data_IF_157179062598
#
_entry.id   IF_157179062598
#
_cell.length_a   1.000
_cell.length_b   1.000
_cell.length_c   1.000
_cell.angle_alpha   90.00
_cell.angle_beta   90.00
_cell.angle_gamma   90.00
#
_symmetry.space_group_name_H-M   'P 1'
#
loop_
_entity.id
_entity.type
_entity.pdbx_description
1 polymer ?
#
# COMPACT_ATOMS: atom_id res chain seq x y z
N UNK A 1 -9.73 16.93 2.07
CA UNK A 1 -9.14 17.48 2.85
C UNK A 1 -8.93 15.49 3.76
N UNK A 2 -7.89 15.50 3.33
CA UNK A 2 -7.12 13.84 3.81
C UNK A 2 -6.62 14.46 5.52
N UNK A 3 -7.50 13.06 6.64
CA UNK A 3 -7.36 13.36 7.98
C UNK A 3 -5.80 12.77 8.00
N UNK A 4 -4.75 13.21 8.13
CA UNK A 4 -3.41 13.44 8.68
C UNK A 4 -3.01 13.35 9.76
N UNK A 5 -3.17 12.95 10.69
CA UNK A 5 -2.32 12.84 11.92
C UNK A 5 -0.67 13.86 11.88
N UNK A 6 -1.19 15.09 12.42
CA UNK A 6 0.07 15.95 11.88
C UNK A 6 1.62 15.38 12.19
N UNK A 7 2.05 14.65 11.34
CA UNK A 7 3.43 14.57 11.53
C UNK A 7 3.37 12.81 11.74
N UNK A 8 2.29 12.07 11.10
CA UNK A 8 2.37 10.54 10.65
C UNK A 8 2.93 10.25 9.51
N UNK A 9 3.72 9.31 9.91
CA UNK A 9 3.98 8.61 8.29
C UNK A 9 3.21 6.98 8.26
N UNK A 10 3.14 6.95 7.00
CA UNK A 10 1.96 5.68 6.65
C UNK A 10 2.69 4.85 6.22
N UNK A 11 2.73 3.43 6.32
CA UNK A 11 3.58 2.28 5.24
C UNK A 11 2.34 1.60 5.25
N UNK A 12 1.88 1.15 3.82
CA UNK A 12 1.18 0.83 3.14
C UNK A 12 1.59 -0.44 2.32
N UNK A 13 0.34 -1.57 2.73
CA UNK A 13 1.21 -3.24 2.15
C UNK A 13 0.20 -3.29 1.17
N UNK A 14 0.42 -3.24 -0.10
CA UNK A 14 0.20 -3.41 -1.39
C UNK A 14 0.02 -4.89 -1.76
N UNK A 15 -0.79 -5.20 -2.57
CA UNK A 15 -0.69 -6.66 -3.45
C UNK A 15 0.21 -5.79 -5.02
N UNK A 16 0.44 -6.59 -6.24
CA UNK A 16 1.24 -5.98 -7.15
C UNK A 16 0.09 -5.86 -7.97
N UNK A 17 -1.22 -5.28 -8.14
CA UNK A 17 -2.18 -5.23 -9.16
C UNK A 17 -1.33 -4.00 -9.90
N UNK A 18 -1.45 -3.96 -11.52
CA UNK A 18 -1.51 -3.00 -12.22
C UNK A 18 -1.49 -1.56 -11.92
N UNK A 19 -2.13 -1.26 -11.01
CA UNK A 19 -2.35 0.22 -10.24
C UNK A 19 -1.84 0.68 -9.35
N UNK A 20 -1.34 -0.84 -8.84
CA UNK A 20 -0.47 -0.29 -7.37
C UNK A 20 1.40 -0.04 -7.65
N UNK A 21 1.62 -0.49 -9.00
CA UNK A 21 2.85 -0.77 -10.15
C UNK A 21 3.50 0.05 -10.73
N UNK A 22 2.32 0.68 -11.36
CA UNK A 22 2.59 1.81 -12.41
C UNK A 22 3.32 2.92 -12.16
N UNK A 23 4.00 3.24 -13.01
CA UNK A 23 5.10 4.74 -12.76
C UNK A 23 4.27 5.91 -12.64
N UNK A 24 2.67 5.86 -13.21
CA UNK A 24 2.24 7.25 -13.45
C UNK A 24 1.77 7.30 -12.22
N UNK A 25 1.66 6.20 -11.16
CA UNK A 25 1.14 7.07 -9.74
C UNK A 25 2.35 7.39 -8.83
N UNK A 26 1.69 8.76 -8.69
CA UNK A 26 2.61 9.53 -7.40
C UNK A 26 2.24 9.46 -5.74
N UNK A 27 3.13 8.99 -5.03
CA UNK A 27 3.04 8.54 -3.94
C UNK A 27 3.27 9.97 -2.89
N UNK A 28 2.06 10.40 -1.90
CA UNK A 28 2.98 11.63 -0.83
C UNK A 28 3.77 11.36 -0.31
N UNK A 29 4.72 11.82 0.07
CA UNK A 29 5.67 12.21 0.90
C UNK A 29 6.14 11.56 1.92
N UNK A 30 5.06 11.40 2.77
CA UNK A 30 5.27 10.56 3.95
C UNK A 30 3.86 9.18 4.07
N UNK A 31 4.39 8.62 2.52
CA UNK A 31 3.33 7.34 2.08
C UNK A 31 4.59 6.40 2.18
N UNK A 32 4.87 5.57 2.59
CA UNK A 32 5.79 4.40 1.60
C UNK A 32 5.40 3.59 1.47
N UNK A 33 4.82 2.58 -0.14
CA UNK A 33 4.20 1.64 -0.37
C UNK A 33 4.95 0.43 0.29
N UNK A 34 4.82 -0.60 0.37
CA UNK A 34 5.79 -1.72 0.43
C UNK A 34 4.54 -2.74 -0.66
N UNK A 35 5.01 -3.28 -1.54
CA UNK A 35 4.78 -4.35 -2.21
C UNK A 35 5.15 -5.97 -2.18
N UNK A 36 3.90 -6.88 -1.76
CA UNK A 36 3.73 -8.05 -1.14
C UNK A 36 4.58 -8.86 -2.26
N UNK A 37 5.37 -10.14 -2.30
CA UNK A 37 5.88 -10.72 -3.01
C UNK A 37 4.73 -11.37 -3.97
N UNK A 38 5.09 -11.33 -4.91
CA UNK A 38 3.86 -12.32 -6.17
C UNK A 38 3.43 -13.30 -6.03
N UNK A 39 2.23 -13.53 -6.11
CA UNK A 39 1.24 -14.75 -5.54
C UNK A 39 1.40 -15.57 -4.18
N UNK A 40 1.34 -14.11 -3.47
CA UNK A 40 1.53 -14.60 -1.38
C UNK A 40 -0.03 -14.18 -0.98
N UNK A 41 -1.00 -14.57 -1.28
CA UNK A 41 -2.51 -14.48 -0.72
C UNK A 41 -2.20 -14.07 0.89
N UNK A 42 -1.29 -15.65 1.90
CA UNK A 42 -1.30 -15.66 3.06
C UNK A 42 -0.66 -14.50 3.71
N UNK A 43 0.06 -13.47 2.92
CA UNK A 43 0.77 -12.56 3.35
C UNK A 43 -0.41 -11.33 3.52
N UNK A 44 -1.46 -11.45 2.61
CA UNK A 44 -2.40 -10.32 2.99
C UNK A 44 -3.18 -10.26 3.81
N UNK A 45 -3.27 -9.27 4.35
CA UNK A 45 -4.26 -9.28 5.78
C UNK A 45 -5.70 -9.38 5.45
N UNK A 46 -5.96 -8.37 4.79
CA UNK A 46 -7.17 -8.47 4.09
C UNK A 46 -7.71 -10.11 3.41
N UNK A 47 -7.09 -11.09 2.82
CA UNK A 47 -7.23 -12.48 2.82
C UNK A 47 -7.58 -13.17 3.69
N UNK A 48 -7.31 -12.95 4.97
CA UNK A 48 -7.26 -13.62 6.21
C UNK A 48 -8.95 -13.01 6.99
N UNK A 49 -9.53 -12.26 6.48
CA UNK A 49 -10.55 -11.71 7.08
C UNK A 49 -11.83 -11.79 5.95
N UNK A 50 -11.60 -11.96 4.65
CA UNK A 50 -12.37 -12.41 3.94
C UNK A 50 -13.19 -14.05 3.92
#
# INVERSE_FOLDING_TARGET
MSLEARGAHTVLLLDRAGWHTTGNLVWPKNITPILLPSRSPELKSVEQVW
#
